data_IF_760533344075
#
_entry.id   IF_760533344075
#
_cell.length_a   1.000
_cell.length_b   1.000
_cell.length_c   1.000
_cell.angle_alpha   90.00
_cell.angle_beta   90.00
_cell.angle_gamma   90.00
#
_symmetry.space_group_name_H-M   'P 1'
#
loop_
_entity.id
_entity.type
_entity.pdbx_description
1 polymer ?
#
# COMPACT_ATOMS: atom_id res chain seq x y z
N UNK A 1 -1.76 3.60 -24.61
CA UNK A 1 -1.50 2.28 -24.44
C UNK A 1 -2.94 1.36 -24.02
N UNK A 2 -3.39 0.59 -24.86
CA UNK A 2 -4.71 -0.18 -24.06
C UNK A 2 -4.43 -1.73 -24.06
N UNK A 3 -4.64 -1.79 -22.56
CA UNK A 3 -3.81 -2.95 -21.81
C UNK A 3 -5.18 -4.34 -22.27
N UNK A 4 -6.32 -4.07 -22.41
CA UNK A 4 -7.36 -4.77 -22.69
C UNK A 4 -7.92 -5.22 -21.83
N UNK A 5 -8.55 -6.13 -21.64
CA UNK A 5 -9.71 -6.45 -20.54
C UNK A 5 -9.13 -7.41 -19.37
N UNK A 6 -8.35 -7.01 -18.09
CA UNK A 6 -8.08 -8.05 -17.29
C UNK A 6 -8.78 -9.21 -16.97
N UNK A 7 -8.54 -10.59 -17.07
CA UNK A 7 -9.25 -11.82 -16.69
C UNK A 7 -8.90 -12.57 -15.54
N UNK A 8 -7.59 -12.43 -15.10
CA UNK A 8 -6.56 -13.25 -14.29
C UNK A 8 -6.23 -12.27 -12.76
N UNK A 9 -6.28 -10.60 -13.14
CA UNK A 9 -5.32 -10.25 -12.56
C UNK A 9 -6.34 -8.72 -12.18
N UNK A 10 -5.73 -7.84 -11.57
CA UNK A 10 -6.08 -6.64 -11.49
C UNK A 10 -5.75 -5.59 -12.77
N UNK A 11 -6.81 -4.27 -12.95
CA UNK A 11 -6.73 -3.61 -14.11
C UNK A 11 -5.38 -2.82 -14.11
N UNK A 12 -4.81 -3.01 -12.86
CA UNK A 12 -3.56 -2.09 -12.37
C UNK A 12 -2.86 -3.20 -12.75
N UNK A 13 -2.61 -4.20 -12.53
CA UNK A 13 -1.58 -5.28 -12.87
C UNK A 13 -1.49 -5.37 -14.57
N UNK A 14 -2.59 -5.54 -14.94
CA UNK A 14 -2.64 -5.84 -16.11
C UNK A 14 -2.07 -4.54 -17.04
N UNK A 15 -2.44 -3.60 -16.56
CA UNK A 15 -1.69 -2.13 -17.32
C UNK A 15 -0.14 -1.77 -17.28
N UNK A 16 0.11 -2.39 -15.90
CA UNK A 16 2.18 -2.07 -15.74
C UNK A 16 2.11 -3.21 -16.98
N UNK A 17 2.16 -4.55 -17.15
CA UNK A 17 2.48 -5.42 -17.89
C UNK A 17 2.27 -5.33 -19.12
N UNK A 18 0.93 -4.59 -19.54
CA UNK A 18 1.41 -4.47 -21.09
C UNK A 18 2.44 -2.59 -21.41
N UNK A 19 2.32 -1.56 -20.14
CA UNK A 19 3.32 -0.73 -19.94
C UNK A 19 4.67 -1.58 -20.22
N UNK A 20 5.09 -2.43 -19.69
CA UNK A 20 6.54 -2.96 -19.74
C UNK A 20 6.84 -3.55 -20.93
N UNK A 21 5.90 -4.20 -21.57
CA UNK A 21 6.36 -4.83 -22.87
C UNK A 21 6.18 -3.59 -23.74
N UNK A 22 5.86 -2.82 -23.92
CA UNK A 22 6.18 -1.42 -25.02
C UNK A 22 6.95 -0.67 -24.46
N UNK A 23 7.67 -0.35 -23.22
CA UNK A 23 8.27 0.15 -22.72
C UNK A 23 10.23 0.18 -23.70
N UNK A 24 10.64 0.91 -24.36
CA UNK A 24 11.62 0.80 -25.14
C UNK A 24 13.10 1.15 -24.42
N UNK A 25 13.00 1.38 -22.80
CA UNK A 25 13.77 1.66 -22.32
C UNK A 25 14.63 0.87 -20.86
N UNK A 26 14.73 0.72 -20.59
CA UNK A 26 16.16 -0.14 -19.44
C UNK A 26 15.48 0.33 -17.79
N UNK A 27 15.66 1.45 -18.02
CA UNK A 27 14.80 2.54 -16.76
C UNK A 27 13.48 2.42 -16.52
N UNK A 28 12.86 1.61 -15.95
CA UNK A 28 11.64 1.82 -15.68
C UNK A 28 11.02 2.38 -14.11
N UNK A 29 10.05 3.65 -14.40
CA UNK A 29 9.35 4.16 -13.94
C UNK A 29 7.72 3.86 -13.87
N UNK A 30 7.69 3.36 -12.34
CA UNK A 30 5.87 3.27 -12.09
C UNK A 30 5.49 4.27 -11.45
N UNK A 31 4.15 4.45 -11.59
CA UNK A 31 3.23 5.90 -10.93
C UNK A 31 1.90 5.31 -11.30
N UNK A 32 1.21 5.67 -9.85
CA UNK A 32 -0.12 6.08 -9.78
C UNK A 32 -0.45 7.30 -10.47
N UNK A 33 -1.57 7.25 -10.80
CA UNK A 33 -2.16 8.81 -11.26
C UNK A 33 -2.92 9.95 -10.48
N UNK A 34 -3.26 9.12 -9.23
CA UNK A 34 -4.18 10.08 -7.86
C UNK A 34 -2.86 10.63 -7.04
N UNK A 35 -1.68 11.02 -7.38
CA UNK A 35 -0.95 12.00 -7.15
C UNK A 35 -0.45 12.96 -7.64
N UNK A 36 0.48 14.35 -7.12
CA UNK A 36 0.53 15.06 -7.90
C UNK A 36 2.55 15.01 -7.96
N UNK A 37 2.76 15.19 -9.11
CA UNK A 37 4.34 14.84 -9.27
C UNK A 37 4.90 16.18 -9.75
N UNK A 38 5.76 17.04 -8.91
CA UNK A 38 6.33 17.42 -9.00
C UNK A 38 7.42 17.91 -10.24
N UNK A 39 7.46 19.12 -11.14
CA UNK A 39 8.62 19.05 -12.26
C UNK A 39 9.71 18.41 -12.66
N UNK A 40 10.55 18.57 -11.46
CA UNK A 40 11.70 17.81 -11.26
C UNK A 40 11.70 16.21 -10.58
N UNK A 41 10.11 15.74 -10.62
CA UNK A 41 10.29 14.25 -9.96
C UNK A 41 11.05 13.29 -10.86
N UNK A 42 10.60 13.00 -12.11
CA UNK A 42 11.21 11.82 -12.61
C UNK A 42 13.03 12.13 -12.73
N UNK A 43 13.83 13.37 -12.82
CA UNK A 43 15.10 13.52 -12.91
C UNK A 43 15.88 13.78 -11.27
N UNK A 44 14.84 13.60 -10.16
CA UNK A 44 14.81 13.25 -8.84
C UNK A 44 15.23 11.36 -8.25
N UNK A 45 13.98 11.28 -9.47
CA UNK A 45 14.29 9.32 -9.31
C UNK A 45 15.49 8.61 -9.73
N UNK A 46 15.44 9.62 -11.34
CA UNK A 46 16.59 9.32 -11.59
C UNK A 46 18.15 9.04 -11.06
N UNK A 47 18.40 10.09 -10.49
CA UNK A 47 19.02 10.27 -9.37
C UNK A 47 19.64 9.71 -8.11
N UNK A 48 18.31 9.09 -7.50
CA UNK A 48 18.44 8.38 -6.20
C UNK A 48 18.69 7.06 -6.87
N UNK A 49 18.20 6.42 -8.23
CA UNK A 49 18.29 5.39 -8.38
C UNK A 49 20.20 5.25 -8.97
N UNK A 50 20.94 6.19 -9.73
CA UNK A 50 22.01 6.38 -9.28
C UNK A 50 22.81 6.12 -8.29
N UNK A 51 22.13 6.55 -7.08
CA UNK A 51 22.92 6.52 -5.83
C UNK A 51 22.42 5.28 -5.22
N UNK A 52 21.41 5.26 -5.35
CA UNK A 52 20.94 3.69 -4.39
C UNK A 52 20.20 2.57 -4.98
N UNK A 53 20.72 2.69 -6.14
CA UNK A 53 19.73 1.02 -7.27
C UNK A 53 18.39 1.50 -7.31
N UNK A 54 17.45 0.19 -7.28
CA UNK A 54 16.11 0.40 -7.31
C UNK A 54 15.71 1.15 -6.02
N UNK A 55 15.15 2.23 -6.33
CA UNK A 55 14.20 2.83 -5.40
C UNK A 55 13.27 3.55 -5.24
N UNK A 56 12.36 3.27 -4.11
CA UNK A 56 10.69 4.06 -4.22
C UNK A 56 10.71 4.79 -2.95
N UNK A 57 9.62 5.78 -3.23
CA UNK A 57 9.39 6.57 -2.39
C UNK A 57 8.00 6.34 -1.53
N UNK A 58 7.85 7.27 -0.58
CA UNK A 58 6.76 6.25 0.84
C UNK A 58 5.38 7.35 0.33
N UNK A 59 4.15 6.17 0.58
CA UNK A 59 2.67 6.98 0.45
C UNK A 59 2.57 7.43 1.57
N UNK A 60 1.49 8.80 1.21
CA UNK A 60 0.89 9.08 2.15
C UNK A 60 -0.59 9.62 2.16
N UNK A 61 -1.66 8.31 2.64
CA UNK A 61 -2.75 8.51 2.17
C UNK A 61 -3.36 9.06 3.31
N UNK A 62 -4.08 9.98 2.53
CA UNK A 62 -5.23 10.99 2.98
C UNK A 62 -6.42 10.63 2.92
N UNK A 63 -7.38 10.93 4.15
CA UNK A 63 -8.60 10.38 3.98
C UNK A 63 -9.52 11.42 3.16
N UNK A 64 -10.58 11.32 2.56
CA UNK A 64 -11.64 12.07 2.40
C UNK A 64 -12.93 12.07 2.28
N UNK A 65 -13.10 11.29 3.27
CA UNK A 65 -14.35 10.44 4.53
C UNK A 65 -13.81 10.47 5.51
N UNK A 66 -15.21 10.16 6.31
CA UNK A 66 -14.63 10.34 7.95
C UNK A 66 -14.47 9.34 8.51
N UNK A 67 -14.46 8.05 7.57
CA UNK A 67 -13.85 6.81 8.03
C UNK A 67 -12.65 6.75 7.23
N UNK A 68 -12.23 6.97 6.12
CA UNK A 68 -10.60 7.49 5.67
C UNK A 68 -10.09 8.36 6.72
N UNK A 69 -10.58 9.59 6.87
CA UNK A 69 -10.11 10.39 8.19
C UNK A 69 -9.23 9.77 9.37
N UNK A 70 -10.30 8.99 9.97
CA UNK A 70 -9.91 8.23 10.87
C UNK A 70 -8.80 6.94 10.87
N UNK A 71 -9.01 6.58 9.84
CA UNK A 71 -8.06 5.45 9.60
C UNK A 71 -6.68 6.11 9.12
N UNK A 72 -6.59 6.93 8.98
CA UNK A 72 -5.10 7.63 8.30
C UNK A 72 -3.80 7.33 9.40
N UNK A 73 -3.85 7.33 11.00
CA UNK A 73 -3.12 6.50 11.65
C UNK A 73 -2.46 5.24 11.15
N UNK A 74 -3.07 4.41 10.69
CA UNK A 74 -3.24 2.80 10.89
C UNK A 74 -2.25 2.66 9.13
N UNK A 75 -2.82 3.64 8.09
CA UNK A 75 -2.04 3.87 7.01
C UNK A 75 -0.86 4.87 7.06
N UNK A 76 -0.50 5.28 7.44
CA UNK A 76 0.99 6.21 7.79
C UNK A 76 1.77 4.76 8.49
N UNK A 77 1.23 3.81 9.32
CA UNK A 77 1.43 2.87 9.85
C UNK A 77 2.21 1.74 9.23
N UNK A 78 1.17 1.23 8.22
CA UNK A 78 1.37 0.30 7.30
C UNK A 78 1.75 0.72 6.30
N UNK A 79 1.61 1.74 5.30
CA UNK A 79 1.87 1.89 4.34
C UNK A 79 3.67 2.74 4.28
N UNK A 80 3.46 4.29 4.87
CA UNK A 80 4.39 5.23 4.98
C UNK A 80 5.85 4.35 5.68
N UNK A 81 5.24 4.03 7.08
CA UNK A 81 5.95 3.06 8.29
C UNK A 81 6.60 2.06 7.25
N UNK A 82 5.85 0.91 7.03
CA UNK A 82 5.93 -0.24 6.83
C UNK A 82 7.26 0.15 5.40
N UNK A 83 6.94 0.38 3.95
CA UNK A 83 7.81 0.51 2.95
C UNK A 83 8.86 1.09 3.40
N UNK A 84 9.06 1.96 4.67
CA UNK A 84 10.35 2.55 5.08
C UNK A 84 10.99 1.66 5.60
N UNK A 85 10.50 0.65 6.49
CA UNK A 85 11.24 -0.23 7.07
C UNK A 85 11.64 -1.84 6.50
N UNK A 86 10.49 -1.99 5.79
CA UNK A 86 10.01 -3.38 4.94
C UNK A 86 10.66 -3.69 3.82
N UNK A 87 10.81 -2.39 2.96
CA UNK A 87 11.58 -2.45 1.43
C UNK A 87 10.80 -2.92 0.55
N UNK A 88 9.37 -3.28 1.01
CA UNK A 88 8.45 -3.27 0.22
C UNK A 88 7.93 -2.05 -0.53
N UNK A 89 8.49 -2.22 -2.05
CA UNK A 89 7.99 -1.36 -2.84
C UNK A 89 6.76 -0.71 -2.99
N UNK A 90 6.51 0.62 -2.90
CA UNK A 90 5.02 1.26 -3.63
C UNK A 90 5.12 1.48 -4.75
N UNK A 91 4.67 1.02 -5.44
CA UNK A 91 4.35 0.89 -7.16
C UNK A 91 3.75 2.19 -8.09
N UNK A 92 3.34 3.13 -6.91
CA UNK A 92 3.22 4.49 -7.05
C UNK A 92 3.78 5.05 -7.21
N UNK A 93 5.07 4.63 -6.22
CA UNK A 93 6.25 5.86 -6.93
C UNK A 93 7.69 4.57 -7.06
N UNK A 94 8.16 4.22 -7.89
CA UNK A 94 9.57 3.46 -7.93
C UNK A 94 9.88 3.36 -9.09
N UNK A 95 11.15 3.44 -9.03
CA UNK A 95 12.43 3.09 -10.20
C UNK A 95 12.94 2.02 -9.90
N UNK A 96 13.20 1.22 -10.75
CA UNK A 96 14.28 0.07 -11.31
C UNK A 96 14.82 -0.52 -12.85
N UNK A 97 15.66 -0.64 -13.43
CA UNK A 97 15.55 -1.00 -14.25
C UNK A 97 15.55 -2.60 -14.95
N UNK A 98 15.19 -2.77 -16.29
CA UNK A 98 14.73 -3.97 -16.11
C UNK A 98 15.72 -5.38 -15.84
N UNK A 99 17.22 -5.12 -15.66
CA UNK A 99 17.74 -6.07 -15.36
C UNK A 99 18.50 -5.90 -14.07
N UNK A 100 17.18 -5.50 -13.19
CA UNK A 100 17.23 -5.60 -11.43
C UNK A 100 16.08 -6.90 -10.94
N UNK A 101 15.09 -7.28 -11.67
CA UNK A 101 14.27 -7.58 -11.83
C UNK A 101 14.57 -9.12 -13.09
N UNK A 102 13.89 -10.30 -12.56
CA UNK A 102 13.55 -11.72 -13.78
C UNK A 102 12.57 -10.73 -14.62
N UNK A 103 12.68 -9.72 -15.41
CA UNK A 103 11.60 -9.76 -16.10
C UNK A 103 10.75 -10.66 -16.90
N UNK A 104 10.85 -11.49 -17.19
CA UNK A 104 9.90 -12.98 -18.04
C UNK A 104 9.50 -13.63 -16.95
N UNK A 105 10.05 -13.75 -15.70
CA UNK A 105 9.13 -14.08 -14.56
C UNK A 105 7.80 -13.27 -13.62
N UNK A 106 8.51 -12.23 -13.44
CA UNK A 106 7.91 -11.38 -13.02
C UNK A 106 6.38 -10.88 -13.79
N UNK A 107 6.55 -10.72 -15.30
CA UNK A 107 5.47 -10.69 -16.11
C UNK A 107 4.42 -11.61 -15.84
N UNK A 108 4.89 -12.96 -16.08
CA UNK A 108 4.18 -13.93 -15.95
C UNK A 108 3.15 -13.57 -14.57
N UNK A 109 3.89 -13.58 -13.31
CA UNK A 109 3.15 -13.33 -11.94
C UNK A 109 2.14 -12.16 -12.26
N UNK A 110 2.93 -11.14 -12.24
CA UNK A 110 2.24 -9.72 -12.53
C UNK A 110 0.95 -10.05 -13.08
N UNK A 111 0.59 -10.62 -14.46
CA UNK A 111 -1.07 -11.15 -14.93
C UNK A 111 -1.92 -11.91 -14.69
N UNK A 112 -1.30 -12.20 -13.42
CA UNK A 112 -2.57 -13.42 -12.12
C UNK A 112 -2.16 -13.14 -10.87
N UNK A 113 -1.89 -11.58 -10.78
CA UNK A 113 -2.01 -11.32 -8.97
C UNK A 113 -2.88 -9.63 -9.18
N UNK A 114 -3.24 -9.54 -7.86
CA UNK A 114 -3.70 -8.43 -7.68
C UNK A 114 -2.78 -7.07 -7.37
N UNK A 115 -1.92 -7.81 -6.08
CA UNK A 115 -0.70 -6.45 -6.15
C UNK A 115 0.53 -6.52 -6.61
N UNK A 116 0.66 -5.26 -7.13
CA UNK A 116 1.83 -5.11 -8.16
C UNK A 116 2.96 -4.81 -6.88
N UNK A 117 2.60 -3.57 -5.87
CA UNK A 117 3.68 -3.63 -4.75
C UNK A 117 3.97 -4.94 -4.34
N UNK A 118 3.04 -5.98 -3.78
CA UNK A 118 3.76 -7.14 -3.38
C UNK A 118 4.12 -8.04 -4.03
N UNK A 119 4.20 -7.82 -5.03
CA UNK A 119 4.85 -9.18 -6.26
C UNK A 119 6.29 -8.85 -6.60
N UNK A 120 6.18 -7.10 -6.78
CA UNK A 120 7.57 -6.49 -7.01
C UNK A 120 8.55 -6.40 -5.74
N UNK A 121 8.26 -6.70 -4.78
CA UNK A 121 8.70 -6.83 -3.27
C UNK A 121 9.82 -8.54 -3.55
N UNK A 122 8.87 -9.31 -4.25
CA UNK A 122 10.00 -10.54 -4.48
C UNK A 122 10.67 -10.79 -5.40
N UNK A 123 10.90 -9.76 -6.28
CA UNK A 123 11.74 -9.60 -7.73
C UNK A 123 12.75 -8.55 -7.88
N UNK A 124 12.47 -7.61 -7.01
CA UNK A 124 13.18 -6.08 -6.93
C UNK A 124 13.45 -6.04 -5.40
N UNK A 125 15.02 -5.80 -4.73
CA UNK A 125 15.64 -5.13 -3.79
C UNK A 125 15.40 -3.42 -3.73
N UNK A 126 14.43 -2.57 -3.02
CA UNK A 126 14.31 -1.43 -3.06
C UNK A 126 14.80 -0.71 -2.24
N UNK A 127 15.13 0.48 -2.06
CA UNK A 127 15.74 1.54 -1.35
C UNK A 127 14.27 2.46 -0.97
N UNK A 128 13.48 2.12 0.21
CA UNK A 128 12.42 3.05 0.46
C UNK A 128 13.53 4.79 0.85
N UNK A 129 13.53 6.26 0.08
CA UNK A 129 13.73 7.15 0.38
C UNK A 129 12.98 7.82 0.98
N UNK A 130 13.26 8.82 1.85
CA UNK A 130 12.65 9.28 2.62
C UNK A 130 11.59 10.56 2.17
N UNK A 131 11.04 10.51 1.21
CA UNK A 131 10.11 11.32 0.38
C UNK A 131 8.54 11.05 0.43
N UNK A 132 7.82 11.38 1.16
CA UNK A 132 6.43 11.17 1.10
C UNK A 132 5.48 11.45 0.25
N UNK A 133 4.68 11.10 -0.66
CA UNK A 133 3.59 11.42 -1.71
C UNK A 133 2.57 11.53 -1.49
N UNK A 134 1.59 12.60 -1.05
CA UNK A 134 0.40 12.43 -1.29
C UNK A 134 -0.74 11.93 -1.73
N UNK A 135 -1.56 11.28 -1.48
CA UNK A 135 -2.80 10.32 -1.93
C UNK A 135 -3.88 10.12 -1.34
N UNK A 136 -4.74 11.15 -1.99
CA UNK A 136 -6.07 11.37 -1.69
C UNK A 136 -7.38 9.41 -1.67
N UNK A 137 -7.63 9.11 -0.44
CA UNK A 137 -8.53 8.04 -0.28
C UNK A 137 -9.70 8.45 -0.24
N UNK A 138 -10.46 7.38 -0.46
CA UNK A 138 -11.95 7.29 0.15
C UNK A 138 -12.86 8.15 -0.84
N UNK A 139 -13.95 8.81 -0.35
CA UNK A 139 -14.62 9.57 -1.36
C UNK A 139 -16.48 9.11 -0.38
N UNK A 140 -16.35 8.23 0.40
CA UNK A 140 -17.82 7.22 0.77
C UNK A 140 -16.68 5.91 1.70
N UNK A 141 -17.87 6.48 2.93
CA UNK A 141 -17.80 5.32 3.78
C UNK A 141 -17.39 4.07 3.18
N UNK A 142 -18.14 3.73 2.16
CA UNK A 142 -17.91 2.40 1.14
C UNK A 142 -17.17 2.08 0.55
N UNK A 143 -16.33 3.32 -0.06
CA UNK A 143 -14.93 3.09 -0.58
C UNK A 143 -13.85 2.47 0.95
N UNK A 144 -13.91 3.39 1.37
CA UNK A 144 -13.08 3.33 2.57
C UNK A 144 -12.94 1.99 2.98
N UNK A 145 -14.21 1.38 3.45
CA UNK A 145 -14.12 -0.40 3.57
C UNK A 145 -13.67 -1.18 2.33
N UNK A 146 -13.83 -1.15 1.01
CA UNK A 146 -13.18 -1.75 0.11
C UNK A 146 -11.94 -1.64 0.38
N UNK A 147 -11.10 -0.54 0.95
CA UNK A 147 -9.61 0.08 1.10
C UNK A 147 -9.37 -1.11 2.23
N UNK A 148 -10.18 -1.19 3.76
CA UNK A 148 -9.40 -1.53 4.27
C UNK A 148 -9.99 -3.21 3.80
N UNK A 149 -10.70 -3.85 2.91
CA UNK A 149 -10.60 -5.24 2.70
C UNK A 149 -9.58 -5.48 1.79
N UNK A 150 -8.98 -4.56 0.82
CA UNK A 150 -7.87 -5.16 -0.11
C UNK A 150 -6.45 -4.75 0.82
N UNK A 151 -6.52 -4.03 1.74
CA UNK A 151 -5.20 -3.92 2.39
C UNK A 151 -5.04 -5.13 3.18
N UNK A 152 -6.08 -5.83 3.98
CA UNK A 152 -6.19 -6.75 4.89
C UNK A 152 -5.79 -8.24 3.18
N UNK A 153 -6.52 -8.02 2.22
CA UNK A 153 -6.16 -9.24 1.49
C UNK A 153 -4.93 -8.97 0.98
N UNK A 154 -3.92 -7.99 0.93
CA UNK A 154 -2.47 -7.54 0.03
C UNK A 154 -1.54 -8.55 1.24
N UNK A 155 -2.36 -8.05 2.50
CA UNK A 155 -0.86 -8.37 3.44
C UNK A 155 -0.88 -10.27 3.97
N UNK A 156 -2.81 -10.76 3.25
CA UNK A 156 -2.84 -12.16 3.53
C UNK A 156 -2.03 -13.01 2.73
N UNK A 157 -2.19 -12.18 1.30
CA UNK A 157 -1.50 -12.75 0.47
C UNK A 157 -0.23 -12.75 -0.13
N UNK A 158 0.10 -11.53 0.27
CA UNK A 158 1.73 -11.19 -0.61
C UNK A 158 2.66 -11.24 0.82
N UNK A 159 2.32 -10.90 2.32
CA UNK A 159 3.80 -10.57 3.28
C UNK A 159 3.36 -12.32 3.70
N UNK A 160 4.21 -12.82 3.80
CA UNK A 160 4.21 -14.18 4.71
C UNK A 160 4.73 -14.00 6.05
N UNK A 161 3.69 -14.94 7.01
CA UNK A 161 3.34 -14.33 8.10
C UNK A 161 2.63 -12.76 8.70
N UNK A 162 2.33 -11.96 7.67
CA UNK A 162 1.81 -10.77 8.05
C UNK A 162 0.72 -10.73 8.55
N UNK A 163 -0.30 -11.55 8.51
CA UNK A 163 -1.92 -11.66 9.12
C UNK A 163 -1.37 -11.86 10.83
N UNK A 164 -0.11 -12.95 11.02
CA UNK A 164 -0.28 -13.11 11.75
C UNK A 164 0.50 -12.36 13.00
N UNK A 165 1.43 -11.44 12.31
CA UNK A 165 1.97 -10.43 13.18
C UNK A 165 1.21 -9.33 13.42
N UNK A 166 0.32 -9.18 12.54
CA UNK A 166 -1.15 -7.78 12.62
C UNK A 166 -2.12 -8.37 13.33
N UNK A 167 -2.51 -9.50 13.41
CA UNK A 167 -2.93 -10.01 14.62
C UNK A 167 -3.10 -10.02 15.97
N UNK A 168 -1.55 -10.89 16.21
CA UNK A 168 -0.83 -10.44 17.41
C UNK A 168 -0.65 -8.84 18.00
N UNK A 169 -0.02 -8.49 16.77
CA UNK A 169 0.11 -7.12 17.33
C UNK A 169 -1.15 -6.27 17.87
N UNK A 170 -2.21 -6.05 16.58
CA UNK A 170 -3.32 -5.56 16.92
C UNK A 170 -4.25 -6.04 18.29
N UNK A 171 -3.79 -7.51 18.58
CA UNK A 171 -4.91 -7.46 19.77
C UNK A 171 -4.08 -7.49 21.39
N UNK A 172 -2.73 -7.36 21.04
CA UNK A 172 -1.94 -6.74 21.88
C UNK A 172 -2.05 -5.35 22.05
N UNK A 173 -2.03 -4.92 21.47
CA UNK A 173 -1.98 -3.21 21.28
C UNK A 173 -3.27 -2.71 22.10
N UNK A 174 -4.36 -3.80 21.21
CA UNK A 174 -6.50 -3.10 21.80
C UNK A 174 -6.09 -3.49 23.24
N UNK A 175 -5.50 -4.72 23.52
CA UNK A 175 -5.64 -5.48 25.21
C UNK A 175 -5.00 -4.04 25.95
N UNK A 176 -3.73 -3.67 25.42
CA UNK A 176 -2.88 -2.78 26.31
C UNK A 176 -4.04 -1.38 26.10
N UNK A 177 -4.39 -1.29 25.09
CA UNK A 177 -5.76 0.07 25.59
C UNK A 177 -6.97 -0.06 26.06
N UNK A 178 -7.20 -1.31 26.54
CA UNK A 178 -8.35 -1.60 27.49
C UNK A 178 -8.09 -1.72 29.25
N UNK A 179 -6.81 -2.42 29.42
CA UNK A 179 -5.98 -2.48 30.50
C UNK A 179 -5.97 -0.99 31.12
N UNK A 180 -5.35 -0.54 30.28
CA UNK A 180 -4.67 0.68 30.35
C UNK A 180 -4.88 2.38 29.32
N UNK A 181 -6.18 2.49 29.61
CA UNK A 181 -6.98 3.32 28.55
C UNK A 181 -6.08 5.07 28.48
N UNK A 182 -5.87 5.33 29.92
CA UNK A 182 -5.16 6.54 29.95
C UNK A 182 -3.40 6.16 29.39
N UNK A 183 -2.96 5.71 29.85
CA UNK A 183 -1.31 5.33 29.77
C UNK A 183 -1.33 5.14 28.07
N UNK A 184 -2.09 4.65 27.49
CA UNK A 184 -2.32 4.14 26.40
C UNK A 184 -3.00 4.87 25.38
N UNK A 185 -3.21 6.04 25.82
CA UNK A 185 -4.01 7.24 24.83
C UNK A 185 -2.86 7.84 24.82
N UNK A 186 -1.94 8.61 26.02
CA UNK A 186 -0.70 9.35 25.85
C UNK A 186 0.17 8.92 24.78
N UNK A 187 0.47 7.73 24.99
CA UNK A 187 1.54 7.18 24.41
C UNK A 187 1.19 6.41 22.69
N UNK A 188 0.55 6.21 22.76
CA UNK A 188 -0.39 6.14 21.71
C UNK A 188 0.06 7.69 19.95
N UNK A 189 -1.06 8.91 21.27
CA UNK A 189 -0.82 10.05 20.68
C UNK A 189 0.62 10.41 20.48
N UNK A 190 1.28 10.62 21.35
CA UNK A 190 2.81 11.22 21.34
C UNK A 190 3.74 10.35 20.32
N UNK A 191 3.68 8.77 20.41
CA UNK A 191 4.66 8.24 19.73
C UNK A 191 4.12 7.98 18.16
N UNK A 192 2.57 8.47 17.82
CA UNK A 192 2.54 8.68 16.24
C UNK A 192 2.52 10.08 16.01
N UNK A 193 2.45 10.68 16.71
CA UNK A 193 3.07 12.49 16.57
C UNK A 193 4.82 12.54 16.12
N UNK A 194 4.95 12.20 17.19
CA UNK A 194 6.64 11.52 16.74
C UNK A 194 6.78 11.00 15.59
N UNK A 195 5.98 10.17 15.08
CA UNK A 195 6.02 9.32 13.79
C UNK A 195 5.84 10.58 12.57
N UNK A 196 4.78 11.04 12.96
CA UNK A 196 3.94 12.49 12.24
C UNK A 196 5.26 13.49 11.76
N UNK A 197 5.78 13.64 12.99
CA UNK A 197 6.65 14.95 12.39
C UNK A 197 8.46 14.03 12.26
N UNK A 198 8.74 12.83 12.59
CA UNK A 198 9.63 12.19 11.50
C UNK A 198 9.30 12.48 9.93
N UNK A 199 8.26 12.30 9.50
CA UNK A 199 8.10 12.58 7.93
C UNK A 199 7.48 13.68 7.66
N UNK A 200 7.21 14.84 8.70
CA UNK A 200 6.94 16.09 8.04
C UNK A 200 5.88 16.18 8.19
N UNK A 201 4.76 15.32 8.16
CA UNK A 201 3.24 14.93 8.15
C UNK A 201 2.66 15.97 8.96
N UNK A 202 1.89 16.91 8.65
CA UNK A 202 1.36 18.19 9.00
C UNK A 202 -0.17 17.60 9.36
N UNK A 203 -0.48 16.69 9.93
CA UNK A 203 -1.69 16.53 10.30
C UNK A 203 -2.23 16.60 11.57
N UNK A 204 -3.68 16.95 11.57
CA UNK A 204 -4.10 16.21 13.29
C UNK A 204 -4.48 14.76 13.96
N UNK A 205 -4.52 14.15 12.72
CA UNK A 205 -5.41 12.74 12.62
C UNK A 205 -4.43 11.83 13.75
N UNK A 206 -3.34 11.97 13.75
CA UNK A 206 -2.41 11.41 15.04
C UNK A 206 -3.10 11.01 16.27
N UNK A 207 -4.11 12.07 16.26
CA UNK A 207 -4.34 11.85 17.52
C UNK A 207 -5.64 11.10 18.08
N UNK A 208 -6.54 10.22 16.70
CA UNK A 208 -6.85 9.63 16.50
C UNK A 208 -6.64 8.14 16.85
N UNK A 209 -4.86 7.75 16.87
CA UNK A 209 -4.35 6.49 16.99
C UNK A 209 -5.12 5.92 18.02
N UNK A 210 -5.39 5.61 19.34
CA UNK A 210 -5.84 5.18 20.15
C UNK A 210 -6.98 4.45 19.81
N UNK A 211 -8.21 5.51 19.11
CA UNK A 211 -9.49 5.27 18.51
C UNK A 211 -9.61 3.88 17.01
N UNK A 212 -8.35 4.39 16.50
CA UNK A 212 -7.93 2.90 15.29
C UNK A 212 -7.04 1.59 16.34
N UNK A 213 -6.17 2.21 17.17
CA UNK A 213 -5.81 0.85 17.37
C UNK A 213 -6.87 -0.13 18.04
N UNK A 214 -7.94 0.45 19.08
CA UNK A 214 -9.40 -0.20 19.51
C UNK A 214 -10.07 -0.75 18.03
N UNK A 215 -10.39 -0.17 17.27
CA UNK A 215 -10.87 -0.68 16.35
C UNK A 215 -9.98 -1.55 14.93
N UNK A 216 -8.63 -1.84 15.46
CA UNK A 216 -7.87 -2.43 14.52
C UNK A 216 -8.31 -4.35 14.57
N UNK A 217 -8.48 -4.65 15.33
CA UNK A 217 -9.03 -5.92 15.04
C UNK A 217 -10.15 -6.33 14.67
N UNK A 218 -11.54 -5.24 15.20
CA UNK A 218 -12.62 -5.30 14.51
C UNK A 218 -12.26 -5.34 12.60
N UNK A 219 -11.46 -4.07 12.37
CA UNK A 219 -11.04 -3.94 11.05
C UNK A 219 -10.27 -5.29 10.14
N UNK A 220 -9.40 -5.72 10.38
CA UNK A 220 -8.82 -7.02 9.95
C UNK A 220 -9.84 -8.09 10.08
N UNK A 221 -11.07 -8.05 11.53
CA UNK A 221 -11.81 -9.41 11.24
C UNK A 221 -12.95 -9.11 10.22
N UNK A 222 -12.93 -8.07 9.76
CA UNK A 222 -13.92 -7.37 8.32
C UNK A 222 -13.21 -7.52 7.17
N UNK A 223 -12.08 -7.46 6.89
CA UNK A 223 -10.80 -7.80 5.60
C UNK A 223 -10.92 -8.92 5.76
N UNK A 224 -10.87 -9.97 6.79
CA UNK A 224 -10.55 -11.44 5.93
C UNK A 224 -12.09 -12.40 6.42
N UNK A 225 -12.95 -11.89 6.56
CA UNK A 225 -14.45 -11.86 6.51
C UNK A 225 -14.64 -11.57 4.91
N UNK A 226 -13.89 -10.41 4.47
CA UNK A 226 -14.53 -10.37 2.69
C UNK A 226 -13.93 -11.21 2.34
N UNK A 227 -14.83 -11.90 1.07
CA UNK A 227 -14.13 -12.38 0.08
C UNK A 227 -13.47 -11.79 -1.52
N UNK A 228 -14.73 -10.82 -1.04
CA UNK A 228 -14.50 -9.68 -2.24
C UNK A 228 -14.80 -8.08 -2.16
N UNK A 229 -13.85 -7.62 -2.95
CA UNK A 229 -13.59 -6.33 -3.02
C UNK A 229 -14.00 -5.52 -4.31
N UNK A 230 -14.38 -4.13 -4.30
CA UNK A 230 -13.95 -3.00 -5.23
C UNK A 230 -12.84 -2.26 -5.28
N UNK A 231 -12.32 -2.13 -6.33
CA UNK A 231 -10.97 -1.23 -7.01
C UNK A 231 -11.13 -0.89 -8.45
N UNK A 232 -10.95 0.31 -7.79
CA UNK A 232 -10.69 0.88 -9.77
C UNK A 232 -12.19 0.62 -10.56
N UNK A 233 -13.41 0.51 -9.91
CA UNK A 233 -14.57 0.34 -10.73
C UNK A 233 -14.83 -1.67 -10.82
N UNK A 234 -14.25 -1.88 -10.18
CA UNK A 234 -14.28 -3.67 -10.81
C UNK A 234 -14.41 -4.39 -9.40
N UNK A 235 -15.18 -4.88 -9.32
CA UNK A 235 -14.77 -6.33 -8.16
C UNK A 235 -14.05 -7.57 -7.99
N UNK A 236 -13.21 -7.54 -7.04
CA UNK A 236 -12.53 -9.03 -7.38
C UNK A 236 -12.38 -9.82 -6.44
N UNK A 237 -12.35 -10.82 -6.75
CA UNK A 237 -12.20 -12.31 -5.62
C UNK A 237 -11.04 -13.10 -5.34
N UNK A 238 -9.92 -12.65 -4.35
CA UNK A 238 -8.99 -13.17 -4.33
C UNK A 238 -8.65 -14.00 -3.67
N UNK A 239 -8.34 -15.30 -3.75
CA UNK A 239 -8.48 -16.56 -3.26
C UNK A 239 -6.88 -17.27 -2.89
N UNK A 240 -5.99 -17.08 -3.49
CA UNK A 240 -4.19 -17.17 -3.57
C UNK A 240 -3.88 -16.07 -4.31
N UNK A 241 -2.87 -15.36 -3.64
CA UNK A 241 -1.47 -14.83 -4.70
C UNK A 241 -1.68 -14.70 -6.01
N UNK A 242 -2.01 -16.08 -6.95
CA UNK A 242 -2.46 -15.84 -8.18
C UNK A 242 -3.94 -16.61 -8.39
N UNK A 243 -4.43 -16.50 -7.75
CA UNK A 243 -6.06 -17.11 -7.80
C UNK A 243 -6.96 -15.95 -8.03
N UNK A 244 -7.41 -15.06 -8.64
CA UNK A 244 -7.99 -14.02 -9.11
C UNK A 244 -8.89 -13.95 -10.31
N UNK A 245 -10.33 -13.82 -9.86
CA UNK A 245 -11.59 -13.72 -10.62
C UNK A 245 -11.78 -12.35 -10.38
N UNK A 246 -11.99 -11.59 -11.45
CA UNK A 246 -13.03 -10.20 -12.12
C UNK A 246 -14.50 -10.76 -12.27
N UNK A 247 -15.18 -10.31 -11.06
CA UNK A 247 -16.71 -10.70 -10.79
C UNK A 247 -17.31 -9.34 -12.23
N UNK A 248 -17.83 -10.23 -13.01
CA UNK A 248 -19.14 -9.34 -14.02
C UNK A 248 -20.30 -8.49 -12.81
N UNK A 249 -20.31 -7.37 -13.23
CA UNK A 249 -21.48 -6.91 -12.45
C UNK A 249 -22.79 -7.28 -12.77
#
# INVERSE_FOLDING_TARGET
MIAGEPERCSGKANAIAAGMDAAEHDRIVWTDDDFHHPPEWLETLRADYDRYGPTTELPLFVGCDPLAVLLEPVFVLNATLGVRFTAIPWAGSVVFERRDIDEAAFLDDLRRTVSDDGLLAEYADVTAVRRTRRVDIGGSIRESLENVARFVQIVRHCVPFGTATQAVAGALLTVGCLLFPLPALVLATLSMGAVYAAFGIRRWTFVLTYAVLLASIPLLIYGLSRRTFVWGGRRYRWRSKFDVMVESE
#
